data_IF_781713879814
#
_entry.id   IF_781713879814
#
_cell.length_a   1.000
_cell.length_b   1.000
_cell.length_c   1.000
_cell.angle_alpha   90.00
_cell.angle_beta   90.00
_cell.angle_gamma   90.00
#
_symmetry.space_group_name_H-M   'P 1'
#
loop_
_entity.id
_entity.type
_entity.pdbx_description
1 polymer ?
#
# COMPACT_ATOMS: atom_id res chain seq x y z
N UNK A 1 -6.49 10.96 8.80
CA UNK A 1 -7.80 10.88 8.54
C UNK A 1 -8.54 11.92 8.88
N UNK A 2 -8.73 12.98 8.16
CA UNK A 2 -10.02 14.33 8.78
C UNK A 2 -11.19 13.83 8.30
N UNK A 3 -11.91 13.27 9.28
CA UNK A 3 -13.15 12.79 9.23
C UNK A 3 -13.67 13.39 10.82
N UNK A 4 -15.13 13.48 10.75
CA UNK A 4 -16.12 13.82 12.00
C UNK A 4 -16.28 12.19 12.53
N UNK A 5 -15.53 10.97 12.13
CA UNK A 5 -15.63 10.53 13.71
C UNK A 5 -15.35 10.17 14.63
N UNK A 6 -16.22 9.34 16.10
CA UNK A 6 -15.66 9.62 17.33
C UNK A 6 -14.20 9.09 17.12
N UNK A 7 -13.54 9.52 18.50
CA UNK A 7 -11.96 8.85 18.27
C UNK A 7 -11.88 7.38 18.30
N UNK A 8 -12.69 6.64 19.20
CA UNK A 8 -13.05 5.36 19.35
C UNK A 8 -12.73 4.65 17.94
N UNK A 9 -13.96 4.94 17.02
CA UNK A 9 -13.58 4.61 15.95
C UNK A 9 -13.34 5.15 15.07
N UNK A 10 -12.12 6.45 15.05
CA UNK A 10 -11.06 6.90 14.17
C UNK A 10 -9.70 5.55 14.75
N UNK A 11 -9.46 5.40 16.20
CA UNK A 11 -8.66 4.73 16.29
C UNK A 11 -9.04 3.05 15.93
N UNK A 12 -9.65 2.45 16.02
CA UNK A 12 -9.89 1.36 15.68
C UNK A 12 -9.80 1.18 14.27
N UNK A 13 -10.40 2.34 13.29
CA UNK A 13 -10.45 2.53 11.54
C UNK A 13 -8.32 2.58 11.21
N UNK A 14 -7.84 3.01 12.23
CA UNK A 14 -6.04 2.80 12.52
C UNK A 14 -5.44 1.86 12.50
N UNK A 15 -5.98 1.06 13.34
CA UNK A 15 -5.34 -0.25 13.76
C UNK A 15 -5.66 -0.78 12.77
N UNK A 16 -6.99 -1.23 12.33
CA UNK A 16 -7.35 -2.14 11.85
C UNK A 16 -6.36 -1.88 9.85
N UNK A 17 -6.45 -0.86 9.99
CA UNK A 17 -5.57 -0.31 8.58
C UNK A 17 -4.20 -0.53 8.24
N UNK A 18 -3.78 -0.41 9.88
CA UNK A 18 -2.29 -0.51 9.54
C UNK A 18 -1.93 -2.22 9.66
N UNK A 19 -2.73 -2.96 10.46
CA UNK A 19 -2.35 -4.13 10.55
C UNK A 19 -2.79 -5.05 9.03
N UNK A 20 -3.37 -4.26 8.24
CA UNK A 20 -4.31 -5.14 7.09
C UNK A 20 -2.95 -4.76 6.02
N UNK A 21 -2.45 -3.67 6.27
CA UNK A 21 -1.81 -2.76 4.96
C UNK A 21 -0.12 -2.60 4.96
N UNK A 22 0.43 -2.61 6.53
CA UNK A 22 1.88 -2.24 7.02
C UNK A 22 2.37 -3.62 6.49
N UNK A 23 1.52 -4.84 7.28
CA UNK A 23 2.23 -6.06 7.17
C UNK A 23 1.81 -6.79 8.39
N UNK A 24 2.84 -7.83 8.91
CA UNK A 24 2.44 -9.20 9.47
C UNK A 24 3.23 -10.55 9.84
N UNK A 25 2.75 -11.03 10.51
CA UNK A 25 3.30 -12.67 10.13
C UNK A 25 1.78 -13.39 9.70
N UNK A 26 2.88 -14.21 9.25
CA UNK A 26 2.17 -14.94 7.93
C UNK A 26 2.30 -16.74 8.11
N UNK A 27 0.95 -17.00 8.21
CA UNK A 27 0.31 -18.46 8.70
C UNK A 27 -0.20 -19.26 7.74
N UNK A 28 0.27 -20.64 7.55
CA UNK A 28 -0.68 -21.15 6.61
C UNK A 28 -1.70 -22.21 7.12
N UNK A 29 -2.74 -22.05 6.41
CA UNK A 29 -4.05 -23.03 6.74
C UNK A 29 -4.05 -23.90 7.72
N UNK A 30 -2.95 -24.61 8.57
CA UNK A 30 -2.53 -24.78 9.83
C UNK A 30 -2.55 -24.70 10.56
N UNK A 31 -2.04 -22.79 11.08
CA UNK A 31 -1.86 -22.43 11.97
C UNK A 31 -0.14 -22.34 11.70
N UNK A 32 0.42 -22.76 11.30
CA UNK A 32 1.94 -22.90 11.46
C UNK A 32 2.59 -21.23 11.03
N UNK A 33 3.55 -20.42 11.73
CA UNK A 33 4.32 -19.77 11.16
C UNK A 33 4.92 -19.70 9.80
N UNK A 34 5.15 -19.07 8.93
CA UNK A 34 6.03 -19.29 7.93
C UNK A 34 6.68 -17.81 7.29
N UNK A 35 6.87 -17.03 8.40
CA UNK A 35 7.59 -15.64 7.92
C UNK A 35 6.36 -14.29 8.18
N UNK A 36 7.24 -13.02 8.26
CA UNK A 36 6.57 -12.28 8.67
C UNK A 36 6.42 -11.32 6.80
N UNK A 37 5.43 -10.75 6.55
CA UNK A 37 5.15 -10.21 5.53
C UNK A 37 5.48 -8.46 5.64
N UNK A 38 6.11 -8.07 4.94
CA UNK A 38 6.84 -6.71 5.06
C UNK A 38 7.10 -5.79 3.38
N UNK A 39 5.71 -6.29 2.59
CA UNK A 39 5.45 -6.12 1.42
C UNK A 39 4.27 -5.81 0.93
N UNK A 40 3.66 -5.53 -0.29
CA UNK A 40 2.09 -5.55 -0.47
C UNK A 40 1.34 -7.09 -0.50
N UNK A 41 0.58 -7.21 -0.12
CA UNK A 41 -0.24 -8.53 0.03
C UNK A 41 -1.30 -8.48 -1.43
N UNK A 42 -1.07 -9.56 -1.88
CA UNK A 42 -1.15 -9.79 -3.27
C UNK A 42 -3.10 -10.27 -2.66
N UNK A 43 -4.12 -9.57 -3.32
CA UNK A 43 -5.20 -10.11 -2.97
C UNK A 43 -6.05 -8.86 -2.21
N UNK A 44 -4.96 -8.08 -1.33
CA UNK A 44 -5.99 -7.07 -0.71
C UNK A 44 -6.57 -6.19 -1.49
N UNK A 45 -8.09 -5.64 -1.10
CA UNK A 45 -8.58 -4.63 -2.37
C UNK A 45 -7.84 -3.40 -2.74
N UNK A 46 -7.21 -3.08 -1.91
CA UNK A 46 -6.48 -2.04 -2.50
C UNK A 46 -5.26 -2.06 -3.53
N UNK A 47 -4.61 -3.59 -3.36
CA UNK A 47 -3.60 -3.60 -3.96
C UNK A 47 -3.27 -3.01 -5.03
N UNK A 48 -4.14 -2.92 -6.64
CA UNK A 48 -4.07 -2.47 -7.51
C UNK A 48 -4.17 -0.97 -7.65
N UNK A 49 -4.68 -0.25 -7.13
CA UNK A 49 -4.49 1.41 -6.89
C UNK A 49 -3.38 1.40 -6.40
N UNK A 50 -2.75 0.90 -5.71
CA UNK A 50 -1.99 1.08 -4.58
C UNK A 50 -0.57 0.89 -5.46
N UNK A 51 -0.43 -0.52 -5.85
CA UNK A 51 0.58 -0.45 -6.90
C UNK A 51 0.97 0.67 -8.01
N UNK A 52 -0.45 1.25 -8.70
CA UNK A 52 -0.56 2.08 -9.31
C UNK A 52 0.17 3.08 -9.03
N UNK A 53 -0.12 3.89 -7.78
CA UNK A 53 0.33 5.22 -7.33
C UNK A 53 2.13 5.33 -6.78
N UNK A 54 2.47 3.88 -6.28
CA UNK A 54 3.43 3.70 -6.03
C UNK A 54 4.38 3.78 -7.28
N UNK A 55 4.03 2.98 -8.41
CA UNK A 55 4.62 3.31 -9.47
C UNK A 55 4.96 4.33 -10.47
N UNK A 56 3.31 4.49 -10.27
CA UNK A 56 3.38 6.50 -10.64
C UNK A 56 4.26 7.21 -10.00
N UNK A 57 4.95 7.60 -8.63
CA UNK A 57 5.52 8.06 -7.90
C UNK A 57 7.10 8.27 -8.43
N UNK A 58 7.51 6.93 -8.30
CA UNK A 58 8.64 6.01 -8.32
C UNK A 58 8.99 6.69 -10.27
N UNK A 59 8.36 6.40 -11.15
CA UNK A 59 8.52 6.75 -12.67
C UNK A 59 8.48 8.24 -12.43
N UNK A 60 7.89 9.26 -11.74
CA UNK A 60 8.46 10.86 -11.72
C UNK A 60 9.41 11.40 -11.28
N UNK A 61 9.98 10.41 -9.66
CA UNK A 61 10.89 10.82 -9.49
C UNK A 61 12.12 10.25 -10.40
N UNK A 62 12.12 9.37 -10.77
CA UNK A 62 13.30 8.77 -12.08
C UNK A 62 13.36 10.22 -13.75
N UNK A 63 11.64 10.43 -13.63
CA UNK A 63 12.03 11.34 -14.84
C UNK A 63 12.65 12.55 -14.10
N UNK A 64 12.47 13.24 -13.29
CA UNK A 64 12.88 13.86 -12.14
C UNK A 64 14.82 14.40 -12.75
N UNK A 65 14.88 12.78 -12.06
CA UNK A 65 16.45 12.46 -11.92
C UNK A 65 17.04 12.68 -13.19
N UNK A 66 16.79 11.86 -14.31
CA UNK A 66 16.99 12.21 -15.39
C UNK A 66 16.67 13.57 -16.43
N UNK A 67 16.16 14.59 -15.51
CA UNK A 67 15.70 15.83 -16.93
C UNK A 67 14.87 15.95 -17.46
N UNK A 68 13.89 14.92 -17.75
CA UNK A 68 12.56 14.86 -18.50
C UNK A 68 11.31 15.54 -18.12
N UNK A 69 10.78 16.67 -18.89
CA UNK A 69 10.03 17.36 -18.42
C UNK A 69 8.62 17.28 -19.17
N UNK A 70 7.84 17.12 -18.43
CA UNK A 70 6.25 17.00 -18.79
C UNK A 70 6.28 15.33 -19.63
N UNK A 71 6.21 14.43 -18.95
CA UNK A 71 6.22 13.33 -19.79
C UNK A 71 4.89 12.65 -19.62
N UNK A 72 4.57 12.04 -20.56
CA UNK A 72 3.50 11.83 -20.68
C UNK A 72 3.09 9.93 -19.83
N UNK A 73 3.02 9.63 -19.22
CA UNK A 73 2.97 8.06 -18.50
C UNK A 73 1.32 7.50 -18.38
N UNK A 74 1.88 6.59 -18.63
CA UNK A 74 0.29 5.89 -18.41
C UNK A 74 0.83 4.71 -17.57
N UNK A 75 -0.20 3.95 -16.38
CA UNK A 75 0.68 3.39 -15.11
C UNK A 75 -0.65 2.86 -15.05
N UNK A 76 -0.37 0.94 -14.97
CA UNK A 76 -2.00 0.08 -14.22
C UNK A 76 -0.93 -0.72 -13.38
N UNK A 77 -0.91 -0.89 -12.07
CA UNK A 77 -0.68 -1.29 -11.46
C UNK A 77 0.78 -1.27 -11.26
N UNK A 78 1.60 -2.60 -11.11
CA UNK A 78 3.12 -2.57 -11.53
C UNK A 78 4.31 -1.81 -12.45
#
# INVERSE_FOLDING_TARGET
LSCSLPEEARTAIHSLTERLYVGGPMTNSKGQSCGYRRCRASGVLTTSMGNTLTCYVKARAACNAAGIVAPTMLVCGD
#
